data_IF_107925802047
#
_entry.id   IF_107925802047
#
_cell.length_a   1.000
_cell.length_b   1.000
_cell.length_c   1.000
_cell.angle_alpha   90.00
_cell.angle_beta   90.00
_cell.angle_gamma   90.00
#
_symmetry.space_group_name_H-M   'P 1'
#
loop_
_entity.id
_entity.type
_entity.pdbx_description
1 polymer ?
#
# COMPACT_ATOMS: atom_id res chain seq x y z
N UNK A 1 -25.04 34.08 -23.15
CA UNK A 1 -24.44 34.33 -22.06
C UNK A 1 -25.54 33.81 -20.83
N UNK A 2 -26.70 33.76 -20.15
CA UNK A 2 -27.73 33.16 -19.76
C UNK A 2 -27.85 31.31 -19.96
N UNK A 3 -27.53 30.94 -21.18
CA UNK A 3 -27.74 29.60 -21.00
C UNK A 3 -26.37 28.63 -20.62
N UNK A 4 -24.99 29.45 -20.23
CA UNK A 4 -23.71 29.41 -20.38
C UNK A 4 -23.50 29.24 -18.73
N UNK A 5 -23.96 30.45 -17.94
CA UNK A 5 -24.10 31.00 -16.40
C UNK A 5 -24.74 29.21 -16.06
N UNK A 6 -26.17 28.98 -16.78
CA UNK A 6 -26.96 27.72 -16.35
C UNK A 6 -25.92 26.40 -16.54
N UNK A 7 -25.52 26.32 -17.81
CA UNK A 7 -24.43 24.90 -17.10
C UNK A 7 -23.76 24.71 -16.32
N UNK A 8 -23.03 26.15 -16.33
CA UNK A 8 -21.58 26.19 -15.21
C UNK A 8 -22.54 25.85 -13.65
N UNK A 9 -23.65 26.51 -13.45
CA UNK A 9 -24.34 26.27 -12.45
C UNK A 9 -24.63 24.28 -11.93
N UNK A 10 -24.90 24.01 -13.15
CA UNK A 10 -25.38 22.39 -12.99
C UNK A 10 -24.12 21.86 -13.01
N UNK A 11 -23.26 22.19 -13.40
CA UNK A 11 -21.75 21.32 -13.44
C UNK A 11 -21.70 21.41 -12.14
N UNK A 12 -21.51 22.48 -11.55
CA UNK A 12 -21.14 23.16 -9.45
C UNK A 12 -21.78 22.05 -8.96
N UNK A 13 -23.39 22.19 -8.97
CA UNK A 13 -24.26 21.03 -8.69
C UNK A 13 -23.79 19.69 -8.77
N UNK A 14 -23.50 19.33 -9.67
CA UNK A 14 -22.97 17.96 -10.08
C UNK A 14 -22.05 17.69 -8.92
N UNK A 15 -20.92 18.31 -9.24
CA UNK A 15 -19.79 18.00 -8.17
C UNK A 15 -19.64 18.41 -6.84
N UNK A 16 -20.52 19.00 -6.46
CA UNK A 16 -20.80 19.07 -4.76
C UNK A 16 -21.87 17.85 -4.80
N UNK A 17 -22.97 17.75 -4.94
CA UNK A 17 -24.07 16.30 -4.91
C UNK A 17 -22.61 15.07 -4.67
N UNK A 18 -21.88 14.89 -5.45
CA UNK A 18 -21.15 14.11 -5.61
C UNK A 18 -19.78 13.78 -4.68
N UNK A 19 -19.50 14.65 -4.17
CA UNK A 19 -19.12 15.15 -3.24
C UNK A 19 -19.61 15.10 -2.00
N UNK A 20 -20.87 15.08 -1.48
CA UNK A 20 -21.84 14.39 -0.45
C UNK A 20 -22.06 13.82 -0.49
N UNK A 21 -22.28 12.82 -1.57
CA UNK A 21 -22.77 11.24 -1.73
C UNK A 21 -21.31 10.46 -1.41
N UNK A 22 -20.13 11.10 -1.91
CA UNK A 22 -18.70 10.00 -1.48
C UNK A 22 -18.66 10.24 0.02
N UNK A 23 -18.41 11.62 0.60
CA UNK A 23 -18.54 11.68 1.63
C UNK A 23 -19.48 10.54 3.16
N UNK A 24 -20.65 10.27 1.89
CA UNK A 24 -21.57 9.37 3.18
C UNK A 24 -21.45 7.92 2.73
N UNK A 25 -20.18 7.49 2.37
CA UNK A 25 -20.08 5.91 2.08
C UNK A 25 -18.98 5.23 3.15
N UNK A 26 -18.88 6.22 4.08
CA UNK A 26 -18.02 5.87 5.46
C UNK A 26 -18.71 6.03 6.46
N UNK A 27 -19.87 5.93 6.27
CA UNK A 27 -20.69 5.66 7.92
C UNK A 27 -22.14 4.52 8.11
N UNK A 28 -21.95 3.35 7.71
CA UNK A 28 -22.18 2.37 8.01
C UNK A 28 -22.09 0.89 7.62
N UNK A 29 -20.84 0.76 8.22
CA UNK A 29 -20.06 -0.56 8.99
C UNK A 29 -19.69 -0.56 10.27
N UNK A 30 -20.93 0.16 11.33
CA UNK A 30 -20.87 -0.19 12.75
C UNK A 30 -21.94 -1.46 12.65
N UNK A 31 -21.80 -2.70 12.28
CA UNK A 31 -22.57 -3.91 11.64
C UNK A 31 -22.07 -3.86 13.44
N UNK A 32 -23.92 -4.18 14.03
CA UNK A 32 -23.78 -4.48 15.83
C UNK A 32 -23.21 -5.63 16.04
N UNK A 33 -21.59 -5.88 16.42
CA UNK A 33 -20.65 -7.00 16.87
C UNK A 33 -21.67 -7.31 18.26
N UNK A 34 -22.44 -8.54 17.95
CA UNK A 34 -22.61 -9.19 18.86
C UNK A 34 -21.31 -9.65 18.72
N UNK A 35 -20.68 -9.63 19.61
CA UNK A 35 -19.77 -10.45 19.83
C UNK A 35 -19.92 -11.70 20.77
N UNK A 36 -20.59 -12.79 19.65
CA UNK A 36 -20.02 -14.13 20.26
C UNK A 36 -18.78 -14.20 20.39
N UNK A 37 -18.09 -14.31 21.57
CA UNK A 37 -16.53 -14.38 21.13
C UNK A 37 -16.01 -16.12 20.84
N UNK A 38 -15.32 -15.67 19.33
CA UNK A 38 -14.87 -16.87 18.69
C UNK A 38 -14.05 -17.37 19.77
N UNK A 39 -14.44 -18.62 20.34
CA UNK A 39 -13.12 -19.24 21.33
C UNK A 39 -11.70 -19.78 20.80
N UNK A 40 -12.07 -19.81 20.18
CA UNK A 40 -10.68 -19.98 18.95
C UNK A 40 -10.10 -18.95 17.98
N UNK A 41 -9.68 -18.00 18.62
CA UNK A 41 -8.58 -16.62 18.05
C UNK A 41 -7.88 -17.80 18.40
N UNK A 42 -6.98 -18.30 17.24
CA UNK A 42 -5.64 -18.53 17.26
C UNK A 42 -4.59 -17.24 17.33
N UNK A 43 -3.95 -17.47 18.43
CA UNK A 43 -2.53 -16.42 18.66
C UNK A 43 -2.01 -16.53 17.06
N UNK A 44 -2.01 -16.05 15.80
CA UNK A 44 -1.02 -16.37 15.01
C UNK A 44 0.40 -15.78 15.64
N UNK A 45 1.52 -16.33 16.11
CA UNK A 45 2.55 -15.43 16.43
C UNK A 45 3.36 -14.92 15.62
N UNK A 46 3.07 -13.57 15.82
CA UNK A 46 3.99 -12.34 15.34
C UNK A 46 5.03 -12.90 14.44
N UNK A 47 5.27 -13.20 13.42
CA UNK A 47 6.70 -13.41 12.97
C UNK A 47 7.41 -11.93 13.32
N UNK A 48 8.87 -12.62 13.58
CA UNK A 48 9.89 -11.44 14.29
C UNK A 48 9.98 -10.47 13.35
N UNK A 49 9.59 -9.10 13.06
CA UNK A 49 10.42 -8.38 12.17
C UNK A 49 11.77 -8.18 12.34
N UNK A 50 12.05 -9.22 11.28
CA UNK A 50 13.49 -9.29 10.84
C UNK A 50 14.04 -8.10 10.01
N UNK A 51 14.79 -7.25 11.31
CA UNK A 51 15.17 -6.36 10.79
C UNK A 51 16.41 -6.28 9.64
N UNK A 52 16.22 -6.15 8.55
CA UNK A 52 17.09 -6.25 7.46
C UNK A 52 17.86 -5.19 7.53
N UNK A 53 18.67 -5.08 8.11
CA UNK A 53 19.85 -3.95 8.23
C UNK A 53 21.38 -4.31 7.69
N UNK A 54 21.28 -3.74 6.56
CA UNK A 54 22.76 -3.72 5.33
C UNK A 54 22.56 -2.63 4.33
N UNK A 55 23.64 -2.51 3.72
CA UNK A 55 24.09 -2.00 3.05
C UNK A 55 22.72 -1.35 1.54
N UNK A 56 22.68 -2.72 0.91
CA UNK A 56 21.41 -3.33 0.26
C UNK A 56 20.19 -2.75 0.53
N UNK A 57 19.66 -2.97 1.82
CA UNK A 57 18.82 -2.14 1.87
C UNK A 57 18.35 -1.07 2.32
N UNK A 58 19.79 -0.12 2.73
CA UNK A 58 19.77 1.16 2.31
C UNK A 58 19.96 1.99 1.08
N UNK A 59 20.16 1.01 0.08
CA UNK A 59 20.37 1.47 -1.46
C UNK A 59 18.50 1.64 -1.48
N UNK A 60 18.01 0.30 -1.54
CA UNK A 60 16.40 0.21 -1.78
C UNK A 60 16.04 1.43 -1.53
N UNK A 61 16.10 1.64 -0.02
CA UNK A 61 15.24 2.83 1.14
C UNK A 61 15.73 4.05 0.58
N UNK A 62 17.17 4.37 -0.12
CA UNK A 62 16.98 5.71 -1.04
C UNK A 62 16.83 5.90 -2.23
N UNK A 63 16.56 4.73 -3.02
CA UNK A 63 15.30 4.96 -4.11
C UNK A 63 14.24 5.20 -3.68
N UNK A 64 13.56 4.60 -2.77
CA UNK A 64 12.01 4.96 -2.35
C UNK A 64 12.15 6.22 -1.08
N UNK A 65 13.16 7.31 -1.34
CA UNK A 65 13.20 7.86 -1.06
C UNK A 65 12.84 7.75 0.97
N UNK A 66 13.23 6.94 0.89
CA UNK A 66 13.00 6.54 2.68
C UNK A 66 11.31 5.82 3.08
N UNK A 67 10.78 5.05 1.97
CA UNK A 67 9.63 5.18 2.42
C UNK A 67 9.52 3.45 2.70
N UNK A 68 9.61 2.69 3.76
CA UNK A 68 9.93 1.19 4.29
C UNK A 68 8.96 0.36 3.31
N UNK A 69 7.41 1.10 3.37
CA UNK A 69 6.32 0.28 2.85
C UNK A 69 6.73 0.13 1.29
N UNK A 70 7.08 0.92 0.32
CA UNK A 70 7.35 0.40 -0.87
C UNK A 70 8.76 -0.58 -0.86
N UNK A 71 9.78 0.01 -0.05
CA UNK A 71 10.54 -1.22 -0.05
C UNK A 71 10.29 -2.46 0.18
N UNK A 72 9.23 -2.84 1.34
CA UNK A 72 8.94 -4.56 1.45
C UNK A 72 8.21 -4.66 0.14
N UNK A 73 7.05 -4.27 -0.32
CA UNK A 73 6.49 -4.45 -1.20
C UNK A 73 7.55 -4.82 -2.47
N UNK A 74 8.38 -4.37 -2.72
CA UNK A 74 9.54 -4.87 -4.25
C UNK A 74 10.27 -6.04 -3.70
N UNK A 75 10.45 -6.27 -2.44
CA UNK A 75 11.04 -7.03 -1.77
C UNK A 75 10.23 -8.56 -1.41
N UNK A 76 8.86 -8.54 -1.53
CA UNK A 76 8.00 -9.65 -1.47
C UNK A 76 7.72 -9.49 -3.02
N UNK A 77 7.75 -8.79 -4.23
CA UNK A 77 7.60 -9.04 -4.48
C UNK A 77 8.36 -9.99 -5.58
N UNK A 78 9.95 -9.47 -5.53
CA UNK A 78 11.18 -10.05 -5.91
C UNK A 78 11.04 -11.29 -5.30
N UNK A 79 10.90 -11.60 -4.32
CA UNK A 79 10.74 -13.31 -3.66
C UNK A 79 9.84 -14.27 -4.23
N UNK A 80 8.54 -13.58 -4.90
CA UNK A 80 7.82 -14.66 -5.03
C UNK A 80 7.51 -14.77 -6.92
N UNK A 81 8.93 -13.62 -7.72
CA UNK A 81 8.78 -13.62 -8.96
C UNK A 81 9.64 -14.65 -9.53
N UNK A 82 10.58 -15.20 -8.55
CA UNK A 82 11.75 -16.16 -8.76
C UNK A 82 11.16 -17.54 -8.28
N UNK A 83 11.83 -18.41 -8.91
CA UNK A 83 11.59 -20.28 -9.21
C UNK A 83 13.03 -20.56 -9.06
N UNK A 84 13.35 -21.14 -7.87
CA UNK A 84 12.53 -21.21 -6.64
C UNK A 84 12.46 -19.85 -5.86
N UNK A 85 11.77 -19.84 -4.98
CA UNK A 85 11.77 -18.48 -4.37
C UNK A 85 12.98 -18.10 -3.81
N UNK A 86 12.93 -16.84 -3.52
CA UNK A 86 14.83 -15.87 -2.88
C UNK A 86 14.09 -15.89 -0.84
N UNK A 87 15.18 -16.07 -0.67
CA UNK A 87 14.98 -15.74 0.60
C UNK A 87 14.76 -14.05 1.10
N UNK A 88 14.84 -13.79 2.13
CA UNK A 88 14.59 -12.27 2.18
C UNK A 88 15.85 -11.08 1.78
N UNK A 89 17.16 -11.94 2.26
CA UNK A 89 18.33 -11.17 2.33
C UNK A 89 18.85 -11.58 0.79
N UNK A 90 18.13 -12.64 -0.10
CA UNK A 90 18.34 -12.30 -1.47
C UNK A 90 17.78 -11.97 -2.61
N UNK A 91 16.66 -11.63 -2.05
CA UNK A 91 15.77 -10.59 -2.58
C UNK A 91 16.04 -9.45 -2.59
N UNK A 92 16.76 -8.80 -1.37
CA UNK A 92 17.40 -7.69 -1.24
C UNK A 92 18.28 -7.05 -2.00
N UNK A 93 18.94 -8.19 -2.40
CA UNK A 93 20.52 -8.22 -2.78
C UNK A 93 20.02 -8.08 -4.46
N UNK A 94 19.57 -8.87 -4.85
CA UNK A 94 19.25 -8.92 -6.01
C UNK A 94 18.65 -7.74 -6.35
N UNK A 95 17.38 -7.04 -5.88
CA UNK A 95 17.07 -5.86 -6.04
C UNK A 95 17.89 -4.51 -5.97
N UNK A 96 18.85 -4.79 -5.06
CA UNK A 96 19.89 -3.96 -4.94
C UNK A 96 20.75 -3.76 -6.36
N UNK A 97 21.18 -5.10 -6.62
CA UNK A 97 22.35 -4.74 -7.50
C UNK A 97 21.88 -5.07 -9.18
N UNK A 98 20.08 -4.78 -9.05
CA UNK A 98 19.52 -4.42 -10.47
C UNK A 98 19.36 -2.95 -10.86
N UNK A 99 19.05 -2.01 -9.41
CA UNK A 99 19.39 -0.31 -8.97
C UNK A 99 20.69 -0.07 -9.12
N UNK A 100 21.82 -0.29 -8.83
CA UNK A 100 23.12 -0.13 -9.51
C UNK A 100 23.26 -0.28 -10.93
N UNK A 101 22.85 -1.38 -11.18
CA UNK A 101 22.82 -1.85 -12.75
C UNK A 101 22.21 -0.37 -13.52
N UNK A 102 21.08 -0.15 -13.24
CA UNK A 102 20.15 0.41 -13.58
C UNK A 102 20.89 2.14 -13.63
N UNK A 103 21.49 2.70 -13.05
CA UNK A 103 21.83 3.91 -12.59
C UNK A 103 23.57 3.77 -13.58
N UNK A 104 24.15 2.89 -13.72
CA UNK A 104 25.39 2.92 -14.35
C UNK A 104 24.62 3.32 -16.02
#
# INVERSE_FOLDING_TARGET
>A
MMIFALLCLLAIAAIVAWGLQSGKRKKNQQVADSRIYAAHTQSRPLEPLEHSTGHAFGLLLKAARGDRSVVEKWITSEQHQNVPPLTREGAIEQLARRLQASRR
#
